data_IF_432679100965
#
_entry.id   IF_432679100965
#
_cell.length_a   1.000
_cell.length_b   1.000
_cell.length_c   1.000
_cell.angle_alpha   90.00
_cell.angle_beta   90.00
_cell.angle_gamma   90.00
#
_symmetry.space_group_name_H-M   'P 1'
#
loop_
_entity.id
_entity.type
_entity.pdbx_description
1 polymer ?
#
# COMPACT_ATOMS: atom_id res chain seq x y z
N UNK A 1 6.69 -4.51 8.91
CA UNK A 1 6.90 -3.64 8.96
C UNK A 1 7.42 -2.92 7.65
N UNK A 2 7.32 -1.22 7.64
CA UNK A 2 7.87 -0.66 6.44
C UNK A 2 8.91 -0.23 6.77
N UNK A 3 9.77 -0.67 5.85
CA UNK A 3 11.48 -0.23 5.96
C UNK A 3 11.98 1.22 5.25
N UNK A 4 11.04 1.47 4.07
CA UNK A 4 11.72 2.69 3.47
C UNK A 4 10.09 2.83 2.83
N UNK A 5 10.02 4.30 1.83
CA UNK A 5 9.45 5.22 1.29
C UNK A 5 9.53 5.96 0.02
N UNK A 6 9.51 5.65 -1.06
CA UNK A 6 9.65 6.48 -2.36
C UNK A 6 9.36 7.44 -2.43
N UNK A 7 7.78 7.74 -1.67
CA UNK A 7 6.91 8.59 -1.66
C UNK A 7 7.06 9.45 -0.47
N UNK A 8 7.61 10.63 -0.45
CA UNK A 8 7.47 11.47 1.16
C UNK A 8 5.44 11.48 1.05
N UNK A 9 4.68 11.47 0.36
CA UNK A 9 3.18 11.56 0.34
C UNK A 9 3.06 10.44 0.95
N UNK A 10 3.62 9.21 0.74
CA UNK A 10 3.45 7.92 1.32
C UNK A 10 3.67 7.76 2.98
N UNK A 11 4.95 8.19 3.44
CA UNK A 11 5.66 8.29 4.25
C UNK A 11 4.76 9.38 5.51
N UNK A 12 4.22 10.39 4.50
CA UNK A 12 3.08 11.07 5.57
C UNK A 12 1.94 10.82 5.82
N UNK A 13 1.29 10.03 5.10
CA UNK A 13 0.17 9.26 4.81
C UNK A 13 -0.03 8.34 6.43
N UNK A 14 1.78 7.73 6.39
CA UNK A 14 1.55 6.37 6.97
C UNK A 14 2.08 7.02 8.39
N UNK A 15 2.49 8.00 9.06
CA UNK A 15 2.72 8.96 10.22
C UNK A 15 1.46 9.58 9.85
N UNK A 16 0.13 8.94 9.72
CA UNK A 16 -1.11 9.50 9.94
C UNK A 16 -1.31 10.99 9.67
N UNK A 17 -0.20 11.53 8.70
CA UNK A 17 -0.74 13.27 8.33
C UNK A 17 -1.17 13.23 7.24
N UNK A 18 -2.23 14.48 7.13
CA UNK A 18 -3.00 14.69 5.98
C UNK A 18 -2.55 15.10 4.93
N UNK A 19 -2.46 14.29 3.78
CA UNK A 19 -2.58 14.44 2.70
C UNK A 19 -3.46 15.11 1.66
N UNK A 20 -3.03 16.11 0.71
CA UNK A 20 -4.52 16.61 0.55
C UNK A 20 -4.84 15.43 -1.05
N UNK A 21 -3.66 14.88 -1.32
CA UNK A 21 -3.81 14.43 -2.64
C UNK A 21 -4.59 13.28 -2.56
N UNK A 22 -4.61 12.47 -1.46
CA UNK A 22 -5.18 11.24 -0.62
C UNK A 22 -6.33 11.26 -0.10
N UNK A 23 -6.90 12.54 -0.18
CA UNK A 23 -7.94 12.81 0.90
C UNK A 23 -9.16 11.80 0.67
N UNK A 24 -9.39 11.80 -0.90
CA UNK A 24 -10.71 11.04 -0.94
C UNK A 24 -10.42 9.52 -0.96
N UNK A 25 -9.72 9.20 -0.25
CA UNK A 25 -9.48 7.24 -0.34
C UNK A 25 -8.19 6.91 0.87
N UNK A 26 -8.09 8.02 1.87
CA UNK A 26 -7.08 8.10 2.78
C UNK A 26 -7.25 6.93 4.08
N UNK A 27 -8.54 6.86 4.52
CA UNK A 27 -8.54 5.81 5.43
C UNK A 27 -8.53 3.99 4.99
N UNK A 28 -9.07 4.22 3.52
CA UNK A 28 -8.32 3.25 2.77
C UNK A 28 -6.51 2.82 2.84
N UNK A 29 -6.15 3.92 1.97
CA UNK A 29 -4.86 3.73 2.16
C UNK A 29 -4.19 3.57 3.85
N UNK A 30 -4.70 4.20 4.44
CA UNK A 30 -3.99 4.11 5.88
C UNK A 30 -4.29 2.58 6.42
N UNK A 31 -5.18 1.88 6.39
CA UNK A 31 -5.24 0.86 6.38
C UNK A 31 -4.99 -0.06 5.69
N UNK A 32 -4.55 -0.19 4.14
CA UNK A 32 -3.62 -1.05 3.68
C UNK A 32 -2.51 -0.79 4.05
N UNK A 33 -1.74 0.59 4.29
CA UNK A 33 -0.41 0.64 4.73
C UNK A 33 -0.24 0.08 6.50
N UNK A 34 -0.94 -0.06 7.34
CA UNK A 34 -0.72 -0.70 8.21
C UNK A 34 -1.13 -2.21 8.01
N UNK A 35 -1.44 -2.69 7.01
CA UNK A 35 -1.57 -4.13 7.12
C UNK A 35 -0.33 -4.47 6.22
N UNK A 36 0.19 -3.57 5.63
CA UNK A 36 1.79 -3.92 4.93
C UNK A 36 2.45 -3.84 5.93
N UNK A 37 2.39 -2.63 6.94
CA UNK A 37 3.44 -2.54 8.38
C UNK A 37 3.42 -4.07 9.25
N UNK A 38 2.26 -4.30 9.31
CA UNK A 38 2.19 -5.52 10.39
C UNK A 38 1.99 -6.97 9.41
N UNK A 39 2.46 -6.94 8.35
CA UNK A 39 2.55 -8.33 7.60
C UNK A 39 3.91 -8.87 8.34
N UNK A 40 3.79 -10.43 8.16
CA UNK A 40 5.21 -11.14 8.40
C UNK A 40 6.03 -11.49 7.39
N UNK A 41 4.90 -12.22 6.45
CA UNK A 41 5.05 -12.33 5.15
C UNK A 41 4.52 -11.56 3.70
N UNK A 42 4.92 -12.48 2.54
CA UNK A 42 3.89 -11.72 1.55
C UNK A 42 2.27 -12.37 1.49
N UNK A 43 1.98 -13.56 2.00
CA UNK A 43 0.95 -14.32 1.52
C UNK A 43 -0.23 -13.72 2.42
N UNK A 44 0.06 -12.42 3.54
CA UNK A 44 -0.74 -12.31 4.59
C UNK A 44 -1.57 -11.22 3.87
N UNK A 45 -0.81 -11.06 3.01
CA UNK A 45 -1.62 -9.45 2.22
C UNK A 45 -2.40 -10.05 0.75
N UNK A 46 -2.88 -10.96 1.09
CA UNK A 46 -3.31 -12.22 -0.22
C UNK A 46 -4.87 -12.27 1.00
N UNK A 47 -4.33 -12.53 2.23
CA UNK A 47 -5.90 -12.60 2.97
C UNK A 47 -7.18 -11.82 2.75
N UNK A 48 -6.59 -10.37 2.90
CA UNK A 48 -7.81 -9.58 3.21
C UNK A 48 -8.14 -9.39 1.31
N UNK A 49 -9.37 -9.81 0.62
CA UNK A 49 -9.97 -9.97 -0.40
C UNK A 49 -9.88 -8.60 -0.86
N UNK A 50 -10.32 -7.32 -1.10
CA UNK A 50 -9.88 -6.42 -1.18
C UNK A 50 -8.32 -5.87 -1.48
N UNK A 51 -7.69 -6.56 -1.24
CA UNK A 51 -6.23 -6.04 -1.35
C UNK A 51 -5.66 -6.76 -2.68
N UNK A 52 -6.08 -7.48 -3.61
CA UNK A 52 -5.92 -8.20 -4.42
C UNK A 52 -4.38 -8.12 -5.38
N UNK A 53 -3.78 -8.85 -3.91
CA UNK A 53 -2.15 -8.56 -4.69
C UNK A 53 -1.90 -9.12 -5.74
N UNK A 54 -1.43 -8.41 -6.14
CA UNK A 54 -0.57 -8.29 -7.61
C UNK A 54 1.03 -8.32 -8.03
N UNK A 55 1.81 -9.37 -7.99
CA UNK A 55 2.79 -9.81 -8.57
C UNK A 55 3.23 -8.81 -9.76
N UNK A 56 4.11 -7.31 -9.65
CA UNK A 56 4.40 -6.48 -11.13
C UNK A 56 5.31 -7.05 -11.97
N UNK A 57 5.18 -6.59 -13.29
CA UNK A 57 6.09 -7.89 -13.97
C UNK A 57 7.03 -6.39 -14.80
N UNK A 58 8.06 -6.91 -15.68
CA UNK A 58 8.78 -6.14 -16.58
C UNK A 58 10.04 -5.61 -15.56
N UNK A 59 10.46 -4.02 -15.88
CA UNK A 59 11.59 -3.70 -15.19
C UNK A 59 11.13 -3.54 -13.28
N UNK A 60 9.68 -4.17 -12.96
CA UNK A 60 9.11 -3.90 -11.42
C UNK A 60 9.05 -5.44 -10.99
N UNK A 61 9.76 -6.59 -12.07
CA UNK A 61 10.10 -7.73 -11.37
C UNK A 61 10.56 -8.12 -10.04
N UNK A 62 9.84 -8.82 -9.38
CA UNK A 62 9.88 -9.47 -7.80
C UNK A 62 9.02 -8.41 -6.94
N UNK A 63 8.47 -7.00 -7.83
CA UNK A 63 7.95 -6.16 -6.69
C UNK A 63 6.27 -6.60 -6.47
N UNK A 64 5.47 -6.36 -5.84
CA UNK A 64 3.84 -6.54 -5.60
C UNK A 64 3.03 -5.35 -5.47
N UNK A 65 2.16 -5.34 -6.16
CA UNK A 65 0.99 -4.44 -5.46
C UNK A 65 -0.11 -4.81 -4.83
N UNK A 66 -0.74 -3.92 -4.12
CA UNK A 66 -1.88 -4.47 -3.40
C UNK A 66 -3.02 -2.95 -3.93
N UNK A 67 -4.56 -3.49 -4.10
CA UNK A 67 -5.52 -2.41 -4.45
C UNK A 67 -5.81 -1.29 -3.34
N UNK A 68 -6.55 0.15 -3.09
CA UNK A 68 -6.76 1.01 -2.65
C UNK A 68 -7.87 1.09 -3.02
N UNK A 69 -8.09 1.64 -4.69
CA UNK A 69 -9.35 1.50 -5.47
C UNK A 69 -9.21 1.18 -6.96
N UNK A 70 -10.34 1.51 -7.77
CA UNK A 70 -9.72 1.19 -9.36
C UNK A 70 -8.61 2.21 -10.00
N UNK A 71 -8.09 3.30 -9.35
CA UNK A 71 -7.33 4.14 -10.01
C UNK A 71 -6.02 3.77 -9.16
N UNK A 72 -5.93 3.45 -7.41
CA UNK A 72 -4.48 3.43 -6.92
C UNK A 72 -4.41 2.57 -6.18
N UNK A 73 -3.23 2.12 -6.35
CA UNK A 73 -2.23 0.62 -5.78
C UNK A 73 -1.18 1.56 -4.43
N UNK A 74 -0.77 0.70 -4.24
CA UNK A 74 -0.15 0.49 -3.04
C UNK A 74 1.41 -0.20 -3.88
N UNK A 75 2.76 -0.01 -4.15
CA UNK A 75 3.72 -0.56 -5.01
C UNK A 75 5.29 -0.62 -4.16
#
# INVERSE_FOLDING_TARGET
MIKSFRSKEAEQLHARQQVKRFRGFERVAQRKLRQLDTASELRDLAAPPGNRLEALKGDREGQHSIRINDQWRIC
#
